data_IF_841740577197
#
_entry.id   IF_841740577197
#
_cell.length_a   1.000
_cell.length_b   1.000
_cell.length_c   1.000
_cell.angle_alpha   90.00
_cell.angle_beta   90.00
_cell.angle_gamma   90.00
#
_symmetry.space_group_name_H-M   'P 1'
#
loop_
_entity.id
_entity.type
_entity.pdbx_description
1 polymer ?
#
# COMPACT_ATOMS: atom_id res chain seq x y z
N UNK A 1 18.51 3.92 -2.02
CA UNK A 1 17.97 4.64 -3.17
C UNK A 1 17.23 6.01 -2.68
N UNK A 2 18.46 7.27 -3.20
CA UNK A 2 17.92 8.58 -2.79
C UNK A 2 16.69 8.50 -3.71
N UNK A 3 15.08 9.42 -2.92
CA UNK A 3 13.97 9.62 -3.09
C UNK A 3 13.38 11.38 -2.94
N UNK A 4 13.85 11.86 -3.69
CA UNK A 4 14.18 13.69 -3.61
C UNK A 4 12.47 14.28 -3.36
N UNK A 5 11.56 13.34 -3.24
CA UNK A 5 10.16 13.59 -3.41
C UNK A 5 9.30 13.05 -2.58
N UNK A 6 8.58 13.56 -1.93
CA UNK A 6 7.06 12.96 -1.02
C UNK A 6 6.59 11.91 -2.20
N UNK A 7 6.40 10.52 -1.75
CA UNK A 7 6.02 9.78 -2.20
C UNK A 7 4.68 8.54 -1.48
N UNK A 8 4.10 7.68 -2.16
CA UNK A 8 3.04 6.99 -1.66
C UNK A 8 3.73 5.67 -2.35
N UNK A 9 3.73 4.71 -1.57
CA UNK A 9 4.45 2.92 -1.85
C UNK A 9 3.84 1.82 -2.32
N UNK A 10 3.98 1.10 -3.23
CA UNK A 10 3.13 -0.08 -3.59
C UNK A 10 4.53 -1.00 -3.43
N UNK A 11 4.05 -1.75 -2.58
CA UNK A 11 4.94 -2.73 -2.15
C UNK A 11 4.10 -4.54 -2.16
N UNK A 12 5.44 -4.77 -3.11
CA UNK A 12 4.76 -6.29 -3.29
C UNK A 12 5.36 -7.43 -4.20
N UNK A 13 4.93 -8.68 -4.70
CA UNK A 13 5.25 -9.11 -5.98
C UNK A 13 4.51 -8.38 -6.85
N UNK A 14 5.17 -8.30 -8.15
CA UNK A 14 5.18 -7.94 -9.55
C UNK A 14 4.48 -8.86 -10.49
N UNK A 15 3.09 -9.04 -9.83
CA UNK A 15 1.81 -10.16 -10.67
C UNK A 15 0.76 -9.50 -10.29
N UNK A 16 -0.17 -9.37 -11.65
CA UNK A 16 -1.72 -8.97 -11.75
C UNK A 16 -2.90 -9.34 -10.54
N UNK A 17 -2.04 -10.66 -9.82
CA UNK A 17 -2.89 -10.54 -8.77
C UNK A 17 -3.07 -9.31 -7.68
N UNK A 18 -2.12 -8.83 -7.59
CA UNK A 18 -1.79 -7.64 -6.37
C UNK A 18 -2.31 -5.99 -7.53
N UNK A 19 -2.67 -5.99 -8.46
CA UNK A 19 -3.95 -5.03 -9.16
C UNK A 19 -2.33 -3.99 -9.53
N UNK A 20 -1.18 -4.37 -9.41
CA UNK A 20 -0.63 -2.92 -10.29
C UNK A 20 -1.19 -2.39 -11.72
N UNK A 21 -1.40 -2.88 -12.40
CA UNK A 21 -2.32 -2.39 -13.20
C UNK A 21 -3.28 -1.83 -12.82
N UNK A 22 -4.07 -1.96 -11.81
CA UNK A 22 -5.40 -1.09 -11.44
C UNK A 22 -4.76 0.14 -10.96
N UNK A 23 -3.36 0.25 -10.25
CA UNK A 23 -2.70 1.30 -9.38
C UNK A 23 -2.18 2.08 -10.86
N UNK A 24 -1.63 1.59 -11.77
CA UNK A 24 -1.22 2.41 -12.84
C UNK A 24 -2.41 3.43 -13.92
N UNK A 25 -3.76 2.58 -13.65
CA UNK A 25 -4.74 3.33 -14.20
C UNK A 25 -5.16 4.31 -13.50
N UNK A 26 -5.49 3.73 -11.92
CA UNK A 26 -5.68 5.16 -11.10
C UNK A 26 -4.74 6.31 -11.30
N UNK A 27 -3.40 6.22 -11.29
CA UNK A 27 -2.09 7.05 -11.76
C UNK A 27 -2.57 8.03 -12.91
N UNK A 28 -2.98 7.31 -14.12
CA UNK A 28 -3.06 8.04 -15.08
C UNK A 28 -4.03 9.06 -15.54
N UNK A 29 -5.31 8.82 -14.54
CA UNK A 29 -5.79 9.61 -14.35
C UNK A 29 -6.03 10.87 -13.57
N UNK A 30 -5.22 10.65 -12.49
CA UNK A 30 -4.65 11.83 -11.56
C UNK A 30 -3.37 12.91 -11.99
N UNK A 31 -2.34 11.85 -13.06
CA UNK A 31 -1.18 12.19 -13.28
C UNK A 31 -0.94 13.96 -13.43
N UNK A 32 -2.18 14.64 -14.37
CA UNK A 32 -2.24 16.01 -14.54
C UNK A 32 -2.90 17.16 -12.75
N UNK A 33 -3.13 16.06 -11.94
CA UNK A 33 -3.64 16.97 -10.52
C UNK A 33 -2.04 17.60 -9.97
N UNK A 34 -2.83 18.94 -9.55
CA UNK A 34 -1.80 19.85 -8.92
C UNK A 34 -0.78 18.96 -8.01
N UNK A 35 -1.50 18.20 -7.04
CA UNK A 35 -0.78 17.10 -5.69
C UNK A 35 0.03 17.00 -6.00
N UNK A 36 0.27 15.87 -7.81
CA UNK A 36 0.70 15.32 -8.06
C UNK A 36 2.06 15.63 -8.78
N UNK A 37 2.30 16.93 -8.87
CA UNK A 37 3.31 17.75 -9.32
C UNK A 37 4.41 17.01 -8.49
N UNK A 38 4.70 17.18 -7.43
CA UNK A 38 5.75 16.91 -6.51
C UNK A 38 5.92 15.42 -5.79
N UNK A 39 4.52 14.61 -5.95
CA UNK A 39 4.63 13.37 -5.34
C UNK A 39 5.13 11.86 -6.53
N UNK A 40 5.85 10.92 -6.43
CA UNK A 40 6.15 10.49 -6.75
C UNK A 40 5.25 8.95 -6.44
N UNK A 41 4.81 7.57 -6.87
CA UNK A 41 4.51 6.59 -6.91
C UNK A 41 6.04 5.74 -6.90
N UNK A 42 6.30 5.32 -5.77
CA UNK A 42 7.19 4.27 -5.36
C UNK A 42 6.84 2.52 -5.44
N UNK A 43 7.01 1.93 -6.49
CA UNK A 43 7.24 0.24 -7.10
C UNK A 43 7.68 -0.26 -6.41
N UNK A 44 8.09 -1.17 -5.45
CA UNK A 44 9.20 -2.25 -5.02
C UNK A 44 8.86 -3.90 -5.04
N UNK A 45 9.31 -4.37 -4.96
CA UNK A 45 9.25 -5.99 -4.94
C UNK A 45 9.98 -7.00 -5.87
N UNK A 46 9.63 -8.56 -6.55
CA UNK A 46 9.65 -8.97 -6.75
C UNK A 46 9.32 -9.55 -7.75
N UNK A 47 9.46 -10.09 -9.18
CA UNK A 47 9.01 -10.39 -9.91
C UNK A 47 8.52 -11.48 -10.16
N UNK A 48 6.94 -11.27 -10.58
CA UNK A 48 6.63 -12.99 -11.06
C UNK A 48 5.62 -12.68 -11.94
N UNK A 49 6.41 -12.12 -13.19
CA UNK A 49 6.10 -12.38 -14.72
C UNK A 49 5.12 -11.29 -14.82
N UNK A 50 4.73 -10.17 -14.08
CA UNK A 50 4.00 -9.03 -14.58
C UNK A 50 4.96 -7.57 -14.94
N UNK A 51 5.94 -7.99 -14.91
CA UNK A 51 7.03 -6.91 -14.12
C UNK A 51 7.15 -6.24 -15.96
N UNK A 52 7.44 -6.72 -16.72
CA UNK A 52 7.52 -6.52 -18.76
C UNK A 52 6.09 -5.47 -19.21
N UNK A 53 4.77 -6.32 -18.59
CA UNK A 53 3.59 -5.52 -18.56
C UNK A 53 3.77 -3.98 -17.83
N UNK A 54 4.11 -4.05 -16.84
CA UNK A 54 4.45 -3.23 -15.78
C UNK A 54 4.86 -2.00 -16.49
N UNK A 55 5.71 -2.21 -16.71
CA UNK A 55 6.77 -1.03 -17.47
C UNK A 55 6.16 -0.74 -18.65
N UNK A 56 5.90 -1.99 -19.64
CA UNK A 56 5.05 -1.21 -21.39
C UNK A 56 3.97 -0.16 -20.44
N UNK A 57 3.01 -0.50 -19.62
CA UNK A 57 2.00 0.37 -19.54
C UNK A 57 2.44 1.45 -19.08
N UNK A 58 3.77 1.59 -18.02
CA UNK A 58 3.64 2.79 -17.17
C UNK A 58 4.68 3.91 -18.62
N UNK A 59 5.16 3.37 -19.41
CA UNK A 59 5.62 4.14 -20.58
C UNK A 59 4.36 4.34 -21.62
N UNK A 60 3.50 3.62 -21.75
CA UNK A 60 2.58 4.05 -22.98
C UNK A 60 1.35 4.85 -22.28
N UNK A 61 1.10 5.18 -21.12
CA UNK A 61 0.95 5.87 -20.01
C UNK A 61 1.50 7.12 -19.99
N UNK A 62 2.74 7.24 -20.13
CA UNK A 62 3.07 8.77 -20.27
C UNK A 62 3.79 8.57 -18.56
N UNK A 63 3.74 7.48 -17.70
CA UNK A 63 3.96 7.93 -16.44
C UNK A 63 5.47 7.44 -15.95
N UNK A 64 6.46 7.39 -16.38
CA UNK A 64 7.94 7.65 -16.30
C UNK A 64 8.37 8.40 -15.30
N UNK A 65 8.14 9.55 -15.32
CA UNK A 65 8.64 10.37 -14.46
C UNK A 65 7.78 10.72 -13.32
N UNK A 66 6.71 9.60 -12.82
CA UNK A 66 6.21 9.67 -12.03
C UNK A 66 6.11 8.59 -10.86
N UNK A 67 6.85 7.42 -11.99
CA UNK A 67 6.73 6.40 -10.92
C UNK A 67 8.36 6.00 -10.88
N UNK A 68 8.73 5.44 -10.00
CA UNK A 68 10.09 4.88 -9.60
C UNK A 68 9.68 3.34 -9.17
N UNK A 69 10.46 2.26 -9.81
CA UNK A 69 10.58 0.67 -9.90
C UNK A 69 11.43 0.74 -9.08
N UNK A 70 11.78 -0.21 -8.18
CA UNK A 70 12.89 -1.18 -7.62
C UNK A 70 12.30 -2.26 -7.10
N UNK A 71 13.55 -3.23 -7.59
CA UNK A 71 13.32 -4.28 -7.63
C UNK A 71 14.59 -4.95 -6.73
N UNK A 72 14.28 -6.36 -6.49
CA UNK A 72 14.66 -6.55 -5.56
C UNK A 72 15.21 -5.94 -4.32
N UNK A 73 14.59 -5.30 -3.97
CA UNK A 73 14.99 -4.27 -2.60
C UNK A 73 15.50 -5.31 -1.33
N UNK A 74 16.66 -4.67 -0.96
CA UNK A 74 17.73 -4.91 0.27
C UNK A 74 16.24 -4.53 1.61
N UNK A 75 16.58 -5.64 2.12
CA UNK A 75 15.64 -5.27 3.78
C UNK A 75 15.45 -3.76 4.19
N UNK A 76 16.92 -3.41 4.20
CA UNK A 76 17.05 -1.85 4.38
C UNK A 76 16.42 -1.16 4.29
N UNK A 77 16.38 -0.79 2.82
CA UNK A 77 15.55 -0.24 2.01
C UNK A 77 14.02 -0.34 1.80
N UNK A 78 13.13 -1.85 2.39
CA UNK A 78 12.26 -1.58 2.42
C UNK A 78 11.56 -0.54 3.81
N UNK A 79 12.62 -1.43 4.95
CA UNK A 79 12.45 -0.29 6.25
C UNK A 79 13.00 1.25 5.78
N UNK A 80 13.42 1.68 4.80
CA UNK A 80 13.49 2.69 4.88
C UNK A 80 12.22 3.29 3.46
N UNK A 81 11.90 2.48 2.92
CA UNK A 81 10.34 3.00 1.81
C UNK A 81 9.34 2.89 3.07
N UNK A 82 9.09 2.54 3.44
CA UNK A 82 7.85 2.46 4.54
C UNK A 82 7.90 3.53 5.72
N UNK A 83 9.50 4.07 6.08
CA UNK A 83 9.12 5.10 7.03
C UNK A 83 8.92 6.20 6.42
N UNK A 84 9.66 6.37 5.10
CA UNK A 84 9.42 8.33 4.40
C UNK A 84 8.39 7.86 3.69
N UNK A 85 7.86 6.64 3.01
CA UNK A 85 6.18 7.14 2.57
C UNK A 85 5.51 7.88 3.06
N UNK A 86 4.25 8.62 2.98
CA UNK A 86 3.22 8.87 3.35
C UNK A 86 1.82 8.13 3.48
N UNK A 87 1.86 7.18 2.55
CA UNK A 87 0.90 6.09 2.83
C UNK A 87 1.22 5.12 2.21
N UNK A 88 0.78 3.72 1.91
CA UNK A 88 0.74 2.70 1.24
C UNK A 88 -0.46 2.69 0.75
N UNK A 89 -0.44 2.09 -0.65
CA UNK A 89 -1.41 1.32 -1.48
C UNK A 89 -1.06 -0.01 -2.07
N UNK A 90 -2.23 -1.41 -2.02
CA UNK A 90 -2.61 -2.43 -2.11
C UNK A 90 -3.59 -2.34 -2.88
N UNK A 91 -3.63 -2.62 -4.12
CA UNK A 91 -5.02 -2.77 -5.21
C UNK A 91 -5.13 -3.90 -5.29
N UNK A 92 -4.71 -5.02 -4.52
CA UNK A 92 -4.86 -6.53 -5.02
C UNK A 92 -6.37 -6.97 -5.19
N UNK A 93 -6.78 -7.67 -6.21
CA UNK A 93 -7.67 -8.39 -6.50
C UNK A 93 -8.03 -9.85 -5.66
N UNK A 94 -6.64 -10.00 -5.27
CA UNK A 94 -7.01 -11.29 -3.85
C UNK A 94 -5.80 -11.48 -3.25
N UNK A 95 -6.61 -11.27 -1.44
CA UNK A 95 -5.24 -11.33 -0.35
C UNK A 95 -6.37 -12.57 0.42
N UNK A 96 -5.30 -13.10 1.19
CA UNK A 96 -6.13 -14.03 2.75
C UNK A 96 -6.25 -12.94 3.38
N UNK A 97 -4.55 -12.62 4.18
CA UNK A 97 -4.14 -11.91 5.10
C UNK A 97 -2.86 -11.16 4.49
N UNK A 98 -3.12 -10.25 3.91
CA UNK A 98 -2.05 -9.27 3.98
C UNK A 98 -0.71 -9.07 5.08
N UNK A 99 0.69 -8.89 5.10
CA UNK A 99 1.29 -8.67 6.02
C UNK A 99 2.02 -7.48 5.47
N UNK A 100 1.85 -6.48 4.24
CA UNK A 100 2.67 -5.48 3.85
C UNK A 100 1.61 -4.35 4.60
N UNK A 101 0.73 -4.00 4.51
CA UNK A 101 -0.14 -3.24 5.24
C UNK A 101 0.38 -3.57 6.76
N UNK A 102 0.24 -4.61 7.09
CA UNK A 102 0.33 -4.67 9.07
C UNK A 102 2.02 -4.16 8.90
N UNK A 103 3.09 -4.50 8.46
CA UNK A 103 4.36 -4.14 8.57
C UNK A 103 4.05 -2.26 7.92
N UNK A 104 3.28 -1.68 7.59
CA UNK A 104 3.03 -0.08 7.08
C UNK A 104 2.45 0.37 8.63
N UNK A 105 1.62 -0.07 8.92
CA UNK A 105 1.05 0.27 10.57
C UNK A 105 2.23 0.21 11.50
N UNK A 106 3.07 -0.37 11.55
CA UNK A 106 3.90 -0.63 12.67
C UNK A 106 4.99 0.59 12.43
N UNK A 107 4.98 1.53 11.06
CA UNK A 107 5.73 3.29 10.58
C UNK A 107 4.35 3.99 10.79
N UNK A 108 3.04 3.57 11.04
CA UNK A 108 2.32 5.16 11.16
C UNK A 108 1.92 4.89 10.22
N UNK A 109 2.00 3.89 8.99
CA UNK A 109 1.68 4.55 7.70
C UNK A 109 0.64 4.01 7.70
N UNK A 110 -0.74 4.72 6.67
CA UNK A 110 -2.43 4.17 6.64
C UNK A 110 -2.30 3.05 5.34
N UNK A 111 -3.07 2.70 4.80
CA UNK A 111 -3.02 1.73 3.45
C UNK A 111 -4.42 2.18 2.57
N UNK A 112 -4.35 2.32 1.65
CA UNK A 112 -5.71 2.56 0.95
C UNK A 112 -5.49 0.76 -0.11
N UNK A 113 -6.42 -0.08 -0.14
CA UNK A 113 -6.51 -1.05 0.01
C UNK A 113 -7.98 -1.73 -0.64
N UNK A 114 -8.12 -3.07 -1.06
CA UNK A 114 -9.78 -3.18 -1.56
C UNK A 114 -10.20 -3.91 -0.83
N UNK A 115 -11.26 -3.86 -1.07
CA UNK A 115 -12.29 -5.05 -0.14
C UNK A 115 -12.12 -6.31 -0.46
N UNK A 116 -11.22 -6.86 -1.00
CA UNK A 116 -11.22 -8.28 -1.83
C UNK A 116 -10.96 -9.78 -0.70
N UNK A 117 -11.56 -10.69 -0.22
CA UNK A 117 -11.42 -11.64 0.20
C UNK A 117 -11.01 -11.73 1.76
N UNK A 118 -9.82 -11.61 1.80
CA UNK A 118 -9.36 -11.53 3.49
C UNK A 118 -8.72 -10.27 3.95
N UNK A 119 -9.11 -8.99 2.95
CA UNK A 119 -8.29 -8.11 3.18
C UNK A 119 -9.40 -7.13 4.62
N UNK A 120 -10.62 -7.18 4.36
CA UNK A 120 -11.66 -6.47 5.18
C UNK A 120 -12.11 -7.27 6.71
N UNK A 121 -11.06 -8.22 6.83
CA UNK A 121 -11.00 -9.23 8.25
C UNK A 121 -9.65 -8.80 9.11
N UNK A 122 -8.32 -7.66 7.90
CA UNK A 122 -7.37 -7.39 8.28
C UNK A 122 -6.96 -5.97 8.29
N UNK A 123 -7.98 -5.28 7.47
CA UNK A 123 -7.99 -3.60 7.52
C UNK A 123 -9.40 -3.67 7.64
N UNK A 124 -9.36 -2.36 8.59
CA UNK A 124 -10.69 -1.55 8.85
C UNK A 124 -11.12 -0.23 8.39
N UNK A 125 -12.07 -0.49 7.50
CA UNK A 125 -12.48 1.16 6.46
C UNK A 125 -12.32 1.79 7.62
N UNK A 126 -11.93 3.39 7.12
CA UNK A 126 -12.17 4.53 7.55
C UNK A 126 -11.36 4.93 9.45
N UNK A 127 -11.16 3.61 9.60
CA UNK A 127 -10.28 3.72 10.71
C UNK A 127 -8.90 3.34 10.65
N UNK A 128 -8.04 2.73 10.34
CA UNK A 128 -6.32 2.45 9.85
C UNK A 128 -6.00 2.12 8.24
N UNK A 129 -7.28 2.52 7.48
CA UNK A 129 -7.21 1.94 6.06
C UNK A 129 -8.23 2.94 5.68
N UNK A 130 -8.25 2.42 4.16
CA UNK A 130 -9.57 3.06 3.26
C UNK A 130 -9.06 1.83 2.43
N UNK A 131 -10.88 1.52 2.33
CA UNK A 131 -10.97 0.30 1.42
C UNK A 131 -11.77 0.66 0.20
N UNK A 132 -11.44 0.23 -1.09
CA UNK A 132 -12.18 0.33 -2.29
C UNK A 132 -12.64 -1.05 -2.95
N UNK A 133 -13.48 -0.51 -3.88
CA UNK A 133 -14.43 -1.83 -4.88
C UNK A 133 -13.08 -1.98 -5.99
N UNK A 134 -12.85 -3.58 -5.62
CA UNK A 134 -12.41 -4.76 -6.36
C UNK A 134 -11.95 -4.15 -7.73
N UNK A 135 -10.64 -3.66 -8.04
CA UNK A 135 -10.49 -3.53 -10.07
C UNK A 135 -11.35 -1.78 -10.00
N UNK A 136 -12.02 -0.84 -9.05
CA UNK A 136 -12.35 0.66 -9.08
C UNK A 136 -11.19 1.30 -8.73
N UNK A 137 -10.48 1.29 -10.73
CA UNK A 137 -9.61 2.43 -10.24
C UNK A 137 -9.59 3.64 -10.45
N UNK A 138 -11.06 4.46 -10.70
CA UNK A 138 -11.74 5.12 -10.25
C UNK A 138 -11.61 6.07 -9.06
N UNK A 139 -11.97 5.52 -8.10
CA UNK A 139 -12.19 5.32 -6.60
C UNK A 139 -10.83 4.83 -6.07
N UNK A 140 -10.06 4.44 -6.45
CA UNK A 140 -8.75 4.34 -5.89
C UNK A 140 -8.09 5.80 -6.32
N UNK A 141 -7.77 6.38 -7.67
CA UNK A 141 -7.68 7.92 -8.05
C UNK A 141 -8.38 8.52 -6.67
N UNK A 142 -9.12 8.47 -6.60
CA UNK A 142 -9.76 9.72 -6.53
C UNK A 142 -9.90 9.63 -4.08
N UNK A 143 -9.27 8.35 -3.66
CA UNK A 143 -8.58 7.90 -2.44
C UNK A 143 -7.06 8.27 -2.31
N UNK A 144 -6.48 8.18 -3.23
CA UNK A 144 -5.07 8.72 -3.37
C UNK A 144 -4.89 10.06 -3.49
N UNK A 145 -5.99 11.05 -3.89
CA UNK A 145 -5.91 12.37 -4.03
C UNK A 145 -6.50 13.28 -2.69
N UNK A 146 -7.67 12.18 -1.73
CA UNK A 146 -8.30 12.56 -0.70
C UNK A 146 -7.04 12.24 0.72
N UNK A 147 -5.97 11.26 0.11
CA UNK A 147 -5.18 11.16 1.20
C UNK A 147 -3.95 12.17 1.27
N UNK A 148 -3.31 12.73 -0.38
CA UNK A 148 -2.25 13.91 -0.54
C UNK A 148 -2.93 14.92 -0.01
N UNK A 149 -4.21 15.13 0.25
CA UNK A 149 -4.42 16.49 0.30
C UNK A 149 -4.98 17.24 1.93
N UNK A 150 -5.39 15.70 2.49
CA UNK A 150 -5.64 15.74 3.91
C UNK A 150 -4.70 14.67 4.74
N UNK A 151 -3.32 15.62 4.80
CA UNK A 151 -2.30 15.18 5.91
C UNK A 151 -2.84 14.78 7.30
N UNK A 152 -4.13 15.54 7.91
CA UNK A 152 -4.68 15.07 9.27
C UNK A 152 -4.99 13.48 9.38
N UNK A 153 -5.94 13.39 8.17
CA UNK A 153 -6.56 12.40 7.90
C UNK A 153 -5.78 11.02 7.70
N UNK A 154 -4.75 11.28 7.11
CA UNK A 154 -3.48 10.86 6.46
C UNK A 154 -2.80 10.12 8.12
N UNK A 155 -2.31 10.95 8.65
CA UNK A 155 -1.80 10.68 9.96
C UNK A 155 -2.63 10.24 10.95
N UNK A 156 -3.84 10.38 10.92
CA UNK A 156 -4.75 10.36 11.98
C UNK A 156 -5.14 8.12 11.70
N UNK A 157 -5.46 8.00 10.59
CA UNK A 157 -5.03 7.08 10.03
C UNK A 157 -4.49 5.68 10.51
N UNK A 158 -3.03 6.26 10.22
CA UNK A 158 -1.90 5.77 10.34
C UNK A 158 -1.75 5.28 11.67
N UNK A 159 -1.97 6.36 12.83
CA UNK A 159 -1.64 6.00 14.29
C UNK A 159 -2.89 4.92 14.72
N UNK A 160 -4.24 4.66 14.29
CA UNK A 160 -4.96 3.97 14.39
C UNK A 160 -4.31 2.70 13.73
N UNK A 161 -3.86 2.52 12.89
CA UNK A 161 -3.40 1.35 12.15
C UNK A 161 -1.82 0.92 12.98
N UNK A 162 -1.04 1.94 13.49
CA UNK A 162 -0.19 1.28 14.85
C UNK A 162 -0.38 0.93 16.29
N UNK A 163 -1.69 1.40 16.73
CA UNK A 163 -2.17 0.94 17.55
C UNK A 163 -2.61 -0.46 18.08
N UNK A 164 -3.78 -0.35 16.82
CA UNK A 164 -3.73 -2.15 15.75
C UNK A 164 -3.06 -3.01 16.52
N UNK A 165 -1.81 -2.75 15.08
CA UNK A 165 -0.70 -3.91 15.36
C UNK A 165 -0.03 -3.97 16.47
N UNK A 166 0.08 -3.33 18.02
CA UNK A 166 0.99 -2.97 18.70
C UNK A 166 -0.30 -3.54 19.60
N UNK A 167 -1.41 -3.62 19.69
CA UNK A 167 -2.33 -4.38 20.64
C UNK A 167 -2.36 -5.59 20.03
N UNK A 168 -2.79 -5.70 18.96
CA UNK A 168 -3.46 -6.80 18.53
C UNK A 168 -2.69 -7.93 17.70
N UNK A 169 -1.64 -7.95 17.14
CA UNK A 169 -0.73 -8.01 15.80
C UNK A 169 0.93 -8.74 16.51
N UNK A 170 0.55 -8.70 17.72
CA UNK A 170 2.01 -9.33 18.44
C UNK A 170 2.07 -11.05 19.01
N UNK A 171 3.57 -11.50 18.73
CA UNK A 171 3.76 -12.52 19.19
C UNK A 171 3.41 -13.59 20.69
N UNK A 172 3.63 -11.84 21.79
CA UNK A 172 2.89 -12.60 22.99
C UNK A 172 1.47 -12.94 23.22
N UNK A 173 0.40 -11.75 22.13
CA UNK A 173 -0.39 -12.27 22.46
C UNK A 173 -1.06 -13.77 21.50
N UNK A 174 -0.58 -13.65 20.56
CA UNK A 174 -0.89 -14.80 19.82
C UNK A 174 -0.03 -16.49 20.36
N UNK A 175 0.77 -16.30 20.86
CA UNK A 175 1.09 -17.27 21.86
C UNK A 175 -0.05 -17.63 23.33
N UNK A 176 -0.38 -16.32 23.97
CA UNK A 176 -1.18 -16.90 24.76
C UNK A 176 -2.77 -16.96 24.31
N UNK A 177 -3.20 -16.82 23.19
CA UNK A 177 -4.16 -17.15 22.40
C UNK A 177 -4.34 -18.68 21.68
N UNK A 178 -2.95 -18.91 21.62
CA UNK A 178 -2.91 -20.31 21.21
C UNK A 178 -2.88 -21.12 22.48
N UNK A 179 -1.97 -21.09 23.22
CA UNK A 179 -2.26 -21.92 24.80
C UNK A 179 -3.39 -21.51 25.33
N UNK A 180 -4.37 -21.14 25.37
CA UNK A 180 -5.82 -20.43 25.57
C UNK A 180 -6.87 -21.97 25.27
N UNK A 181 -6.28 -22.04 23.93
CA UNK A 181 -7.24 -23.05 22.89
C UNK A 181 -6.83 -24.76 23.38
N UNK A 182 -5.68 -24.64 23.92
CA UNK A 182 -4.89 -25.81 24.34
C UNK A 182 -5.19 -26.57 25.75
N UNK A 183 -5.75 -25.41 26.70
CA UNK A 183 -6.05 -25.68 27.81
C UNK A 183 -7.60 -25.42 28.28
N UNK A 184 -8.65 -25.81 27.16
CA UNK A 184 -9.74 -25.68 27.09
C UNK A 184 -10.33 -27.46 26.82
#
# INVERSE_FOLDING_TARGET
>A
YAINHDYFLFLGRFHKVKGIDILLEAISLIKNHPLMSNVKLVVMGVDFGFEGEMLKMIKEMGLDNMIKVIKNPPREDVIAAYKESEFLVLPSRWELSPLTPLEGFAFKKPTISTKAHGIPYTLHDRKDSILVETGNYKELSDMIIELLNDKKKCARLGMEGYEFVHKECNSKKMAQQILNIYEK
#
